data_IF_391480770655
#
_entry.id   IF_391480770655
#
_cell.length_a   1.000
_cell.length_b   1.000
_cell.length_c   1.000
_cell.angle_alpha   90.00
_cell.angle_beta   90.00
_cell.angle_gamma   90.00
#
_symmetry.space_group_name_H-M   'P 1'
#
loop_
_entity.id
_entity.type
_entity.pdbx_description
1 polymer ?
#
# COMPACT_ATOMS: atom_id res chain seq x y z
N UNK A 1 23.07 9.07 2.26
CA UNK A 1 21.38 8.72 2.57
C UNK A 1 20.86 10.26 3.51
N UNK A 2 20.08 10.51 3.06
CA UNK A 2 19.29 11.47 3.62
C UNK A 2 17.88 11.47 3.93
N UNK A 3 17.15 11.49 4.85
CA UNK A 3 15.79 10.91 5.03
C UNK A 3 14.85 11.91 5.76
N UNK A 4 13.79 12.40 5.02
CA UNK A 4 12.81 13.48 5.49
C UNK A 4 11.74 12.54 5.58
N UNK A 5 10.72 12.93 6.71
CA UNK A 5 9.51 12.92 6.87
C UNK A 5 8.56 14.13 6.45
N UNK A 6 7.73 13.82 5.70
CA UNK A 6 6.55 14.44 5.02
C UNK A 6 5.19 14.47 5.56
N UNK A 7 4.69 15.47 5.50
CA UNK A 7 3.00 15.51 5.61
C UNK A 7 2.44 16.14 4.51
N UNK A 8 1.18 15.81 4.33
CA UNK A 8 0.09 16.05 3.61
C UNK A 8 -1.05 16.92 4.31
N UNK A 9 -1.50 18.01 4.19
CA UNK A 9 -2.68 18.72 4.78
C UNK A 9 -3.43 17.80 4.96
N UNK A 10 -3.56 16.64 4.25
CA UNK A 10 -4.96 15.73 5.13
C UNK A 10 -4.17 15.00 6.08
N UNK A 11 -3.03 14.74 6.95
CA UNK A 11 -2.52 13.83 7.79
C UNK A 11 -1.78 12.87 7.47
N UNK A 12 -2.14 12.45 6.26
CA UNK A 12 -0.84 11.71 5.69
C UNK A 12 0.28 11.77 6.20
N UNK A 13 0.93 10.80 6.40
CA UNK A 13 2.93 10.93 6.43
C UNK A 13 3.76 10.13 5.74
N UNK A 14 5.02 10.48 5.35
CA UNK A 14 5.98 9.58 4.44
C UNK A 14 7.35 10.06 4.92
N UNK A 15 8.15 9.09 4.80
CA UNK A 15 9.47 8.79 4.83
C UNK A 15 9.96 8.88 3.48
N UNK A 16 10.88 9.85 3.19
CA UNK A 16 11.37 9.94 1.46
C UNK A 16 12.97 10.16 1.71
N UNK A 17 13.66 9.63 0.89
CA UNK A 17 15.26 8.82 0.95
C UNK A 17 15.97 9.61 -0.30
N UNK A 18 16.96 10.14 -0.17
CA UNK A 18 17.66 10.85 -1.12
C UNK A 18 18.05 9.38 -2.35
N UNK A 19 18.70 8.22 -1.90
CA UNK A 19 18.47 7.26 -2.32
C UNK A 19 18.09 6.19 -2.42
N UNK A 20 18.19 4.77 -2.52
CA UNK A 20 17.31 3.67 -2.85
C UNK A 20 17.79 3.17 -1.42
N UNK A 21 16.67 2.71 -0.60
CA UNK A 21 17.20 1.83 0.53
C UNK A 21 17.74 0.64 -0.02
N UNK A 22 18.84 0.29 0.99
CA UNK A 22 19.32 -1.11 0.06
C UNK A 22 18.71 -2.59 0.91
N UNK A 23 17.60 -2.36 1.65
CA UNK A 23 17.05 -3.21 2.18
C UNK A 23 15.86 -3.04 2.84
N UNK A 24 14.33 -3.85 2.07
CA UNK A 24 13.43 -3.48 2.73
C UNK A 24 12.62 -3.24 3.93
N UNK A 25 12.45 -1.88 3.99
CA UNK A 25 11.78 -1.59 5.78
C UNK A 25 10.32 -2.28 6.00
N UNK A 26 10.36 -3.16 6.77
CA UNK A 26 9.40 -4.24 7.29
C UNK A 26 7.88 -2.95 7.70
N UNK A 27 8.85 -2.12 8.97
CA UNK A 27 7.75 -0.98 9.93
C UNK A 27 8.49 -0.14 10.28
N UNK A 28 7.88 1.02 10.31
CA UNK A 28 8.68 1.93 11.32
C UNK A 28 8.04 2.18 12.34
N UNK A 29 9.37 2.12 13.37
CA UNK A 29 8.78 2.85 14.88
C UNK A 29 8.72 4.00 15.10
N UNK A 30 8.32 4.50 15.94
CA UNK A 30 8.32 5.61 16.79
C UNK A 30 8.51 5.64 18.12
N UNK A 31 9.70 6.60 18.46
CA UNK A 31 9.35 6.62 20.27
C UNK A 31 9.35 7.83 20.77
N UNK A 32 8.00 7.87 21.17
CA UNK A 32 7.23 9.41 21.82
C UNK A 32 8.28 10.35 22.92
N UNK A 33 8.99 9.30 23.76
CA UNK A 33 9.74 9.95 24.88
C UNK A 33 11.18 10.50 23.86
N UNK A 34 12.06 10.36 23.12
CA UNK A 34 12.83 10.42 22.14
C UNK A 34 12.77 11.27 21.11
N UNK A 35 11.44 11.48 20.42
CA UNK A 35 11.03 11.52 19.27
C UNK A 35 11.97 10.90 17.60
N UNK A 36 12.39 9.95 18.52
CA UNK A 36 13.26 9.42 17.60
C UNK A 36 12.31 7.88 16.83
N UNK A 37 12.52 7.91 15.13
CA UNK A 37 11.96 7.31 14.48
C UNK A 37 12.93 5.87 14.00
N UNK A 38 12.77 4.74 13.63
CA UNK A 38 13.56 3.31 13.51
C UNK A 38 12.81 2.61 12.30
N UNK A 39 13.25 2.72 11.84
CA UNK A 39 13.11 1.52 10.34
C UNK A 39 13.48 0.14 10.99
N UNK A 40 12.53 -0.27 10.97
CA UNK A 40 12.98 -1.96 10.94
C UNK A 40 13.13 -3.01 9.62
N UNK A 41 13.82 -3.43 9.36
CA UNK A 41 13.94 -4.20 8.35
C UNK A 41 13.72 -5.62 8.12
N UNK A 42 13.16 -6.25 7.28
CA UNK A 42 12.92 -7.47 6.59
C UNK A 42 13.90 -9.01 7.06
N UNK A 43 14.80 -8.74 7.23
CA UNK A 43 16.08 -9.11 7.64
C UNK A 43 16.30 -9.42 9.25
N UNK A 44 15.33 -8.64 10.00
CA UNK A 44 15.40 -8.25 11.38
C UNK A 44 16.71 -7.26 12.15
N UNK A 45 17.25 -6.43 11.16
CA UNK A 45 17.95 -5.29 10.94
C UNK A 45 17.33 -3.95 11.34
N UNK A 46 17.89 -3.09 11.95
CA UNK A 46 17.00 -1.84 11.80
C UNK A 46 18.31 -0.63 12.12
N UNK A 47 17.83 0.60 11.48
CA UNK A 47 18.25 1.96 11.07
C UNK A 47 17.58 2.94 12.11
N UNK A 48 17.97 3.38 13.26
CA UNK A 48 17.38 4.38 13.99
C UNK A 48 17.85 5.75 12.90
N UNK A 49 16.65 6.96 13.29
CA UNK A 49 16.93 7.82 12.31
C UNK A 49 17.72 9.08 13.45
N UNK A 50 18.37 9.66 12.86
CA UNK A 50 19.58 10.44 13.83
C UNK A 50 18.94 11.66 14.43
N UNK A 51 18.07 12.49 13.45
CA UNK A 51 17.35 13.78 13.98
C UNK A 51 16.03 13.06 14.68
N UNK A 52 15.41 13.71 15.76
CA UNK A 52 14.45 13.96 16.75
C UNK A 52 13.32 14.59 15.30
N UNK A 53 12.26 13.66 15.86
CA UNK A 53 10.74 14.57 15.27
C UNK A 53 10.09 15.87 16.31
N UNK A 54 9.63 16.84 15.78
CA UNK A 54 9.67 17.56 16.52
C UNK A 54 8.09 17.33 17.08
N UNK A 55 7.75 17.83 18.20
CA UNK A 55 6.29 17.16 19.19
C UNK A 55 5.28 18.13 18.12
N UNK A 56 4.94 18.91 17.52
CA UNK A 56 4.37 19.44 16.97
C UNK A 56 3.79 18.36 15.83
N UNK A 57 4.65 17.45 15.34
CA UNK A 57 3.91 16.46 14.49
C UNK A 57 3.80 15.24 15.05
N UNK A 58 3.50 15.13 16.05
CA UNK A 58 3.15 13.51 16.98
C UNK A 58 1.61 13.74 16.58
N UNK A 59 0.85 14.47 16.93
CA UNK A 59 -0.64 14.42 16.22
C UNK A 59 -1.36 13.93 15.13
N UNK A 60 -0.08 14.57 14.21
CA UNK A 60 -0.47 14.05 12.96
C UNK A 60 -0.03 12.47 12.26
N UNK A 61 1.25 11.85 13.34
CA UNK A 61 1.94 10.52 13.13
C UNK A 61 0.48 9.98 14.29
N UNK A 62 -0.02 10.83 15.13
CA UNK A 62 -0.64 9.30 15.98
C UNK A 62 -1.99 8.87 14.78
N UNK A 63 -2.60 9.31 14.16
CA UNK A 63 -3.58 9.29 13.49
C UNK A 63 -3.17 8.37 11.77
N UNK A 64 -2.07 8.22 11.88
CA UNK A 64 -1.13 7.54 10.58
C UNK A 64 -1.25 6.27 10.94
N UNK A 65 -2.08 4.54 10.36
CA UNK A 65 -1.76 3.57 10.64
C UNK A 65 -0.51 2.75 9.99
N UNK A 66 -0.06 3.41 8.96
CA UNK A 66 0.79 3.23 7.95
C UNK A 66 1.50 4.61 7.40
N UNK A 67 2.73 4.45 6.96
CA UNK A 67 3.71 5.58 6.67
C UNK A 67 4.08 5.27 5.08
N UNK A 68 4.27 6.24 4.04
CA UNK A 68 4.82 5.67 3.11
C UNK A 68 6.04 5.84 2.82
N UNK A 69 6.77 5.14 2.40
CA UNK A 69 8.13 4.64 2.24
C UNK A 69 8.57 5.19 0.77
N UNK A 70 9.67 5.95 0.66
CA UNK A 70 9.51 6.79 -1.08
C UNK A 70 11.39 6.65 -1.02
N UNK A 71 11.99 6.45 -2.58
CA UNK A 71 13.23 7.19 -2.55
C UNK A 71 13.32 7.81 -3.74
N UNK A 72 13.49 9.14 -3.35
CA UNK A 72 14.26 10.05 -5.02
C UNK A 72 15.38 9.80 -5.31
N UNK A 73 15.42 9.17 -6.74
CA UNK A 73 17.07 9.39 -7.14
C UNK A 73 17.07 9.63 -8.19
N UNK A 74 17.93 10.72 -8.63
CA UNK A 74 18.35 11.52 -10.03
C UNK A 74 16.89 12.37 -10.28
N UNK A 75 15.85 12.74 -9.65
CA UNK A 75 14.65 13.34 -10.15
C UNK A 75 13.56 12.68 -10.31
N UNK A 76 13.99 11.22 -10.14
CA UNK A 76 12.76 10.22 -10.29
C UNK A 76 12.03 9.58 -8.92
N UNK A 77 11.13 9.08 -8.59
CA UNK A 77 10.51 7.96 -7.33
C UNK A 77 11.30 6.95 -7.87
N UNK A 78 12.57 6.32 -7.43
CA UNK A 78 12.89 5.30 -7.47
C UNK A 78 12.19 3.80 -6.70
N UNK A 79 11.65 4.03 -5.74
CA UNK A 79 11.07 3.33 -4.58
C UNK A 79 9.91 3.88 -4.19
N UNK A 80 8.35 3.53 -4.22
CA UNK A 80 7.41 3.77 -3.25
C UNK A 80 6.77 2.43 -2.68
N UNK A 81 6.50 2.56 -1.69
CA UNK A 81 5.65 1.36 -1.30
C UNK A 81 4.86 2.08 0.29
N UNK A 82 4.56 1.44 1.27
CA UNK A 82 3.82 1.35 2.53
C UNK A 82 3.93 0.46 4.03
N UNK A 83 4.50 0.71 5.18
CA UNK A 83 4.99 -0.25 6.03
C UNK A 83 3.90 0.12 6.81
N UNK A 84 3.29 -0.59 8.20
CA UNK A 84 2.78 -0.14 9.39
C UNK A 84 4.01 0.78 9.63
N UNK A 85 3.00 1.73 10.83
CA UNK A 85 3.47 2.66 11.79
C UNK A 85 3.30 2.48 12.84
N UNK A 86 4.05 2.07 13.41
CA UNK A 86 3.61 1.48 15.26
C UNK A 86 4.56 3.28 16.49
N UNK A 87 3.82 2.78 17.42
CA UNK A 87 4.42 3.64 18.23
C UNK A 87 5.01 2.77 19.47
N UNK A 88 6.07 2.98 20.47
CA UNK A 88 6.86 1.68 20.99
C UNK A 88 6.24 1.78 21.96
N UNK A 89 5.52 2.37 22.31
CA UNK A 89 5.01 3.00 23.77
C UNK A 89 3.14 2.24 23.91
N UNK A 90 3.12 2.30 22.29
CA UNK A 90 1.71 1.33 22.36
C UNK A 90 1.60 0.40 21.45
N UNK A 91 1.53 -1.12 22.26
CA UNK A 91 1.55 -2.27 21.85
C UNK A 91 0.07 -2.47 21.09
N UNK A 92 -0.82 -1.91 21.56
CA UNK A 92 -2.19 -2.24 20.89
C UNK A 92 -2.19 -1.77 19.74
N UNK A 93 -1.22 -0.94 19.34
CA UNK A 93 -1.75 -0.31 18.12
C UNK A 93 -1.93 -1.08 17.00
N UNK A 94 -1.16 -2.24 17.11
CA UNK A 94 -0.81 -3.64 16.07
C UNK A 94 -2.15 -4.10 15.68
N UNK A 95 -2.82 -4.47 17.30
CA UNK A 95 -4.46 -5.06 17.41
C UNK A 95 -5.56 -4.00 16.92
N UNK A 96 -5.35 -2.28 17.24
CA UNK A 96 -6.33 -1.42 16.78
C UNK A 96 -6.37 -1.21 15.31
N UNK A 97 -5.22 -2.10 14.47
CA UNK A 97 -5.06 -2.01 12.89
C UNK A 97 -5.06 -3.16 12.28
N UNK A 98 -5.29 -4.39 12.91
CA UNK A 98 -5.19 -5.81 12.40
C UNK A 98 -6.36 -6.06 11.63
N UNK A 99 -5.79 -6.48 10.68
CA UNK A 99 -6.91 -6.24 9.42
C UNK A 99 -7.25 -5.28 8.65
N UNK A 100 -6.36 -4.15 8.45
CA UNK A 100 -5.91 -2.91 7.88
C UNK A 100 -5.41 -3.83 6.43
N UNK A 101 -5.64 -3.79 5.21
CA UNK A 101 -5.06 -4.75 4.29
C UNK A 101 -4.26 -3.49 3.69
N UNK A 102 -2.90 -4.30 3.33
CA UNK A 102 -2.12 -2.84 2.22
C UNK A 102 -3.18 -2.32 1.22
N UNK A 103 -2.69 -1.51 1.26
CA UNK A 103 -3.69 -0.38 -0.42
C UNK A 103 -3.26 -1.20 -1.33
N UNK A 104 -4.28 -1.39 -2.08
CA UNK A 104 -3.88 -2.42 -3.07
C UNK A 104 -3.48 -2.10 -4.51
N UNK A 105 -2.94 -0.47 -4.57
CA UNK A 105 -2.46 0.57 -5.12
C UNK A 105 -1.70 1.35 -4.13
N UNK A 106 -0.43 0.82 -4.04
CA UNK A 106 0.45 1.41 -3.41
C UNK A 106 1.40 3.01 -3.99
N UNK A 107 1.40 2.49 -4.94
CA UNK A 107 2.12 3.66 -6.04
C UNK A 107 1.56 4.74 -6.46
N UNK A 108 -0.06 4.45 -7.08
CA UNK A 108 -1.08 5.46 -6.89
C UNK A 108 -1.21 6.32 -5.66
N UNK A 109 -1.41 5.72 -4.34
CA UNK A 109 -1.17 5.95 -3.38
C UNK A 109 0.44 7.24 -2.64
N UNK A 110 1.29 6.85 -3.33
CA UNK A 110 2.69 7.33 -3.02
C UNK A 110 2.73 8.48 -4.23
N UNK A 111 2.07 8.69 -5.19
CA UNK A 111 2.00 9.49 -6.36
C UNK A 111 1.08 10.75 -5.79
N UNK A 112 -0.20 10.45 -5.11
CA UNK A 112 -0.89 11.36 -4.89
C UNK A 112 -0.55 12.34 -3.64
N UNK A 113 0.16 11.07 -2.29
CA UNK A 113 0.99 11.63 -1.07
C UNK A 113 2.49 12.42 -1.57
N UNK A 114 3.37 12.08 -2.28
CA UNK A 114 4.20 13.25 -2.82
C UNK A 114 3.89 14.29 -3.66
N UNK A 115 2.69 14.26 -4.07
CA UNK A 115 1.96 15.73 -5.07
C UNK A 115 1.31 16.22 -3.55
N UNK A 116 0.96 16.14 -2.67
CA UNK A 116 0.07 16.92 -1.93
C UNK A 116 0.73 16.85 -0.58
N UNK A 117 2.12 17.04 -0.33
CA UNK A 117 3.07 17.51 0.26
C UNK A 117 2.80 19.12 0.61
N UNK A 118 3.07 19.39 1.80
CA UNK A 118 2.35 20.57 2.37
C UNK A 118 3.92 20.88 2.94
N UNK A 119 4.29 20.24 4.42
CA UNK A 119 5.51 20.45 4.84
C UNK A 119 6.48 19.51 5.08
N UNK A 120 7.41 19.33 6.05
CA UNK A 120 8.41 18.10 6.09
C UNK A 120 9.53 18.73 6.50
N UNK A 121 10.20 17.76 7.55
CA UNK A 121 11.41 17.96 8.26
C UNK A 121 12.58 16.80 8.26
N UNK A 122 13.97 17.51 8.13
CA UNK A 122 14.83 16.23 8.54
C UNK A 122 14.38 15.27 9.38
N UNK A 123 15.02 13.84 9.43
CA UNK A 123 14.76 12.92 10.27
C UNK A 123 16.03 12.31 10.09
N UNK A 124 16.94 11.94 8.98
CA UNK A 124 18.51 11.29 9.04
C UNK A 124 19.10 12.32 8.01
N UNK A 125 20.00 12.45 8.46
CA UNK A 125 21.69 12.77 7.81
C UNK A 125 22.64 12.18 7.54
N UNK A 126 23.36 11.49 7.03
CA UNK A 126 24.42 10.73 6.89
C UNK A 126 25.51 11.55 7.75
N UNK A 127 25.94 13.02 6.99
CA UNK A 127 26.75 13.79 7.95
C UNK A 127 26.23 15.23 8.58
N UNK A 128 25.91 15.06 9.88
CA UNK A 128 25.36 16.37 10.51
C UNK A 128 26.41 17.49 10.49
N UNK A 129 27.84 17.78 9.98
CA UNK A 129 28.05 18.61 9.86
C UNK A 129 28.29 19.07 8.36
N UNK A 130 27.91 18.51 7.25
CA UNK A 130 27.24 19.32 5.52
C UNK A 130 26.21 20.22 5.76
N UNK A 131 26.61 21.22 5.95
CA UNK A 131 25.78 22.67 5.95
C UNK A 131 24.51 22.24 4.08
N UNK A 132 25.07 21.89 3.26
CA UNK A 132 24.90 21.53 1.98
C UNK A 132 23.59 20.40 2.32
N UNK A 133 23.70 19.09 3.10
CA UNK A 133 22.88 18.11 2.75
C UNK A 133 21.74 18.75 4.10
N UNK A 134 21.29 19.96 4.82
CA UNK A 134 20.67 20.37 5.37
C UNK A 134 19.42 20.74 5.17
N UNK A 135 19.54 20.47 3.66
CA UNK A 135 18.41 21.26 2.64
C UNK A 135 17.07 19.58 2.86
N UNK A 136 15.88 19.99 2.05
CA UNK A 136 15.00 19.52 2.35
C UNK A 136 16.01 17.76 0.97
N UNK A 137 14.96 16.51 1.41
CA UNK A 137 15.79 16.13 0.34
C UNK A 137 14.96 15.80 -1.14
N UNK A 138 13.74 16.52 -1.54
CA UNK A 138 13.22 17.14 -2.72
C UNK A 138 14.34 18.05 -3.44
N UNK A 139 14.95 18.59 -2.67
CA UNK A 139 15.91 19.81 -3.19
C UNK A 139 15.26 20.54 -3.60
N UNK A 140 15.84 20.89 -5.26
CA UNK A 140 14.40 22.49 -5.87
C UNK A 140 13.45 21.25 -6.84
N UNK A 141 13.23 20.00 -6.37
CA UNK A 141 12.36 19.09 -7.32
C UNK A 141 10.92 19.17 -6.95
N UNK A 142 10.26 20.20 -7.87
CA UNK A 142 8.77 20.63 -7.65
C UNK A 142 8.49 19.03 -7.81
N UNK A 143 7.47 18.88 -6.39
CA UNK A 143 6.85 17.77 -5.90
C UNK A 143 5.68 17.04 -6.91
N UNK A 144 5.13 18.11 -7.74
CA UNK A 144 3.82 17.93 -9.06
C UNK A 144 4.48 17.69 -9.95
N UNK A 145 6.13 17.63 -10.36
CA UNK A 145 6.81 17.47 -11.49
C UNK A 145 7.54 15.75 -11.39
N UNK A 146 7.34 15.56 -10.20
CA UNK A 146 8.26 14.22 -9.89
C UNK A 146 7.42 13.47 -10.89
N UNK A 147 8.40 12.05 -11.18
CA UNK A 147 7.87 10.90 -12.25
C UNK A 147 8.10 9.37 -11.66
N UNK A 148 8.04 8.54 -12.12
CA UNK A 148 8.35 7.51 -11.46
C UNK A 148 9.15 7.30 -12.59
N UNK A 149 10.37 6.17 -12.21
CA UNK A 149 11.58 5.73 -12.96
C UNK A 149 10.91 4.28 -13.42
N UNK A 150 11.41 4.14 -14.75
CA UNK A 150 10.52 3.67 -15.63
C UNK A 150 9.83 2.03 -15.53
N UNK A 151 11.00 1.40 -14.33
CA UNK A 151 10.70 -0.02 -14.08
C UNK A 151 9.08 0.11 -12.63
N UNK A 152 9.00 1.04 -12.30
CA UNK A 152 8.03 1.49 -11.16
C UNK A 152 6.70 2.12 -12.30
N UNK A 153 6.98 3.03 -13.41
CA UNK A 153 5.55 3.96 -14.16
C UNK A 153 4.95 2.88 -15.08
N UNK A 154 5.63 1.24 -15.22
CA UNK A 154 5.18 0.52 -15.42
C UNK A 154 3.55 -0.08 -14.62
N UNK A 155 4.40 -0.24 -13.33
CA UNK A 155 3.24 -1.03 -12.82
C UNK A 155 2.43 -0.36 -12.24
N UNK A 156 2.82 1.15 -12.25
CA UNK A 156 1.62 2.06 -11.58
C UNK A 156 0.50 2.62 -12.90
N UNK A 157 0.77 2.01 -13.59
CA UNK A 157 0.00 1.96 -15.04
C UNK A 157 -1.13 0.76 -15.20
N UNK A 158 -0.18 -0.31 -14.78
CA UNK A 158 -1.14 -1.26 -14.34
C UNK A 158 -2.21 -1.14 -12.61
N UNK A 159 -1.76 -0.31 -12.26
CA UNK A 159 -2.39 0.04 -10.46
C UNK A 159 -3.60 1.27 -10.83
N UNK A 160 -3.28 2.00 -11.85
CA UNK A 160 -4.71 3.01 -12.26
C UNK A 160 -5.31 1.91 -13.89
N UNK A 161 -4.79 1.43 -14.01
CA UNK A 161 -5.91 0.81 -15.31
C UNK A 161 -7.22 0.51 -14.84
N UNK A 162 -8.31 0.50 -15.73
CA UNK A 162 -9.68 0.51 -15.36
C UNK A 162 -9.69 -1.01 -15.33
N UNK A 163 -10.14 -1.48 -14.15
CA UNK A 163 -10.30 -3.16 -14.25
C UNK A 163 -11.80 -3.42 -15.06
N UNK A 164 -11.23 -3.79 -16.04
CA UNK A 164 -12.30 -4.56 -16.89
C UNK A 164 -13.10 -5.58 -15.83
N UNK A 165 -14.75 -5.34 -15.75
CA UNK A 165 -15.48 -6.13 -14.88
C UNK A 165 -15.55 -7.10 -15.54
N UNK A 166 -15.25 -8.45 -14.61
CA UNK A 166 -15.19 -9.71 -15.53
C UNK A 166 -16.79 -10.05 -16.01
N UNK A 167 -17.77 -9.58 -15.75
CA UNK A 167 -19.28 -9.59 -16.01
C UNK A 167 -20.17 -8.41 -16.13
N UNK A 168 -19.58 -7.21 -16.92
CA UNK A 168 -20.16 -6.67 -18.04
C UNK A 168 -20.77 -7.68 -18.71
N UNK A 169 -22.44 -7.60 -19.21
CA UNK A 169 -22.40 -7.88 -20.67
C UNK A 169 -22.01 -7.16 -21.55
N UNK A 170 -21.47 -8.12 -22.29
CA UNK A 170 -20.44 -7.55 -23.25
C UNK A 170 -21.68 -6.61 -24.55
N UNK A 171 -21.28 -5.76 -25.07
CA UNK A 171 -21.83 -4.79 -25.90
C UNK A 171 -22.11 -5.65 -27.33
N UNK A 172 -23.29 -6.17 -27.33
CA UNK A 172 -24.41 -6.86 -28.35
C UNK A 172 -23.52 -6.54 -29.65
N UNK A 173 -22.33 -6.73 -29.95
CA UNK A 173 -22.18 -6.77 -31.43
C UNK A 173 -23.83 -6.41 -32.85
N UNK A 174 -23.85 -5.59 -33.18
CA UNK A 174 -25.03 -5.66 -34.58
C UNK A 174 -24.72 -6.66 -35.38
N UNK A 175 -25.37 -7.80 -35.32
CA UNK A 175 -25.78 -9.12 -36.26
C UNK A 175 -26.37 -8.51 -37.51
N UNK A 176 -26.21 -7.85 -38.17
CA UNK A 176 -26.87 -8.43 -39.47
C UNK A 176 -26.99 -9.67 -39.53
N UNK A 177 -28.33 -10.11 -39.94
CA UNK A 177 -28.44 -11.59 -41.27
C UNK A 177 -29.18 -12.69 -40.30
N UNK A 178 -30.52 -12.43 -41.25
CA UNK A 178 -30.84 -13.74 -41.47
C UNK A 178 -31.49 -14.66 -40.32
N UNK A 179 -32.72 -15.07 -40.41
CA UNK A 179 -33.93 -16.16 -40.91
C UNK A 179 -34.03 -17.25 -40.49
N UNK A 180 -34.94 -17.24 -39.75
CA UNK A 180 -36.56 -17.92 -39.55
C UNK A 180 -36.41 -19.73 -38.64
N UNK A 181 -37.38 -19.93 -38.11
CA UNK A 181 -38.25 -20.87 -38.55
C UNK A 181 -38.26 -22.09 -37.43
N UNK A 182 -39.38 -22.08 -36.60
CA UNK A 182 -40.35 -23.18 -36.11
C UNK A 182 -39.72 -24.21 -35.95
N UNK A 183 -40.19 -24.94 -34.28
CA UNK A 183 -40.76 -25.96 -33.71
C UNK A 183 -41.36 -26.33 -32.57
N UNK A 184 -42.84 -25.59 -32.25
CA UNK A 184 -43.63 -26.06 -31.38
C UNK A 184 -43.42 -27.45 -30.46
N UNK A 185 -44.35 -27.43 -29.24
CA UNK A 185 -44.63 -29.14 -29.04
C UNK A 185 -44.65 -28.90 -27.26
N UNK A 186 -45.63 -28.86 -26.30
CA UNK A 186 -46.52 -29.12 -25.48
C UNK A 186 -45.68 -30.17 -24.92
N UNK A 187 -45.70 -30.55 -23.55
CA UNK A 187 -46.15 -31.11 -22.47
C UNK A 187 -46.35 -32.32 -21.88
N UNK A 188 -45.99 -32.18 -20.61
CA UNK A 188 -47.28 -33.39 -19.88
C UNK A 188 -46.57 -34.65 -19.16
N UNK A 189 -45.23 -34.91 -17.91
CA UNK A 189 -46.12 -35.74 -17.50
C UNK A 189 -45.54 -36.83 -16.76
N UNK A 190 -45.01 -37.10 -15.24
CA UNK A 190 -45.44 -38.12 -15.04
C UNK A 190 -44.34 -38.02 -13.27
N UNK A 191 -44.32 -38.14 -12.51
CA UNK A 191 -44.15 -38.48 -11.14
C UNK A 191 -44.25 -40.01 -10.36
N UNK A 192 -43.38 -40.46 -9.97
CA UNK A 192 -43.12 -41.30 -8.59
C UNK A 192 -41.83 -41.13 -8.34
N UNK A 193 -41.04 -40.96 -7.04
CA UNK A 193 -41.40 -41.51 -5.49
C UNK A 193 -40.41 -42.64 -5.59
N UNK A 194 -39.71 -42.21 -4.99
CA UNK A 194 -38.35 -43.74 -3.41
C UNK A 194 -37.54 -43.58 -2.68
N UNK A 195 -37.63 -43.04 -1.92
CA UNK A 195 -36.37 -43.04 -1.12
C UNK A 195 -36.01 -44.53 -0.60
N UNK A 196 -35.11 -44.90 -0.04
CA UNK A 196 -34.66 -46.21 0.58
C UNK A 196 -33.22 -46.66 0.01
N UNK A 197 -32.20 -46.28 1.45
CA UNK A 197 -31.50 -47.41 1.50
C UNK A 197 -30.50 -46.55 2.45
N UNK A 198 -30.10 -46.54 3.76
CA UNK A 198 -30.39 -47.69 5.52
C UNK A 198 -28.40 -48.12 4.96
N UNK A 199 -27.79 -47.82 6.45
CA UNK A 199 -26.61 -48.04 6.65
C UNK A 199 -26.53 -49.38 7.48
N UNK A 200 -25.09 -49.92 7.09
CA UNK A 200 -25.31 -51.23 7.35
C UNK A 200 -24.35 -51.50 9.07
N UNK A 201 -24.67 -52.49 9.98
CA UNK A 201 -24.40 -52.45 11.04
C UNK A 201 -22.91 -52.97 11.50
N UNK A 202 -22.95 -52.54 12.87
CA UNK A 202 -21.64 -52.95 13.50
C UNK A 202 -21.74 -54.60 13.78
N UNK A 203 -20.53 -55.01 13.58
CA UNK A 203 -19.92 -56.44 13.97
C UNK A 203 -19.45 -56.19 15.36
N UNK A 204 -19.51 -57.01 16.41
CA UNK A 204 -18.80 -57.36 17.33
C UNK A 204 -18.80 -59.27 17.76
N UNK A 205 -17.60 -59.66 18.10
CA UNK A 205 -17.15 -60.58 18.21
C UNK A 205 -15.64 -60.85 18.39
N UNK A 206 -14.99 -61.40 19.27
CA UNK A 206 -14.63 -62.33 20.70
C UNK A 206 -14.14 -60.58 21.45
#
# INVERSE_FOLDING_TARGET
>A
MNIDLLFTAAGEAGLISSENLVKKVAGVVFDIATGTLTFEYVDMDFLELNIPVEKEFNAALDVCPQIHIGAIKDGNIAQAYQVPFMFLDDPYRGEAFQGLAPPSQPLEAFDYFVKSTVFGQPVHREDLGDESAMGCVLGDAVPSALQFAPHLARRHQMEIAPKSAPNAPGPTMPGLGAGGGHASGSAIGRITRGTGNTIPPKKRDE
#
